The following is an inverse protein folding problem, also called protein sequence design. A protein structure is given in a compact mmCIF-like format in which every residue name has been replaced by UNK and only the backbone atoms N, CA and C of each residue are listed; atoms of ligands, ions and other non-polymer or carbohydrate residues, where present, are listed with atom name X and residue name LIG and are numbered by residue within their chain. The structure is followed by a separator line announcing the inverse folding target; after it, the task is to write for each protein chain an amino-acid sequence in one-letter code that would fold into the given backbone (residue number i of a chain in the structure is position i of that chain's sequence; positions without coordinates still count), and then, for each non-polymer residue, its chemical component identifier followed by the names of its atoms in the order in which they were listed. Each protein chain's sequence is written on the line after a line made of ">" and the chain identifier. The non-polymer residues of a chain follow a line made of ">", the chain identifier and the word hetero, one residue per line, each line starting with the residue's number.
data_IF_547805346507
#
_entry.id   IF_547805346507
#
_cell.length_a   1.000
_cell.length_b   1.000
_cell.length_c   1.000
_cell.angle_alpha   90.00
_cell.angle_beta   90.00
_cell.angle_gamma   90.00
#
_symmetry.space_group_name_H-M   'P 1'
#
loop_
_entity.id
_entity.type
_entity.pdbx_description
1 polymer ?
#
# COMPACT_ATOMS: atom_id res chain seq x y z
N UNK A 1 -20.38 22.50 -5.85
CA UNK A 1 -19.33 21.20 -5.91
C UNK A 1 -20.10 20.29 -5.90
N UNK A 2 -20.06 18.99 -6.44
CA UNK A 2 -19.94 17.73 -5.96
C UNK A 2 -19.17 16.91 -5.30
N UNK A 3 -19.55 16.43 -4.51
CA UNK A 3 -18.70 15.54 -3.77
C UNK A 3 -18.32 14.58 -4.89
N UNK A 4 -17.16 13.98 -4.43
CA UNK A 4 -16.42 12.77 -5.95
C UNK A 4 -16.98 11.23 -5.22
N UNK A 5 -17.56 11.12 -6.20
CA UNK A 5 -18.01 9.66 -5.83
C UNK A 5 -17.12 8.82 -4.99
N UNK A 6 -17.28 7.84 -3.80
CA UNK A 6 -16.30 7.17 -2.88
C UNK A 6 -17.43 6.37 -2.87
N UNK A 7 -16.92 5.09 -3.07
CA UNK A 7 -16.86 3.21 -3.00
C UNK A 7 -16.21 2.48 -1.94
N UNK A 8 -16.54 1.63 -1.63
CA UNK A 8 -15.73 0.34 -0.76
C UNK A 8 -14.99 0.03 -1.67
N UNK A 9 -14.92 -0.76 -3.09
CA UNK A 9 -14.08 -1.20 -3.53
C UNK A 9 -13.93 -0.64 -5.36
N UNK A 10 -12.86 -0.72 -6.60
CA UNK A 10 -12.82 -0.04 -7.55
C UNK A 10 -13.35 -0.78 -8.47
N UNK A 11 -14.34 -0.16 -8.94
CA UNK A 11 -15.19 -1.17 -10.13
C UNK A 11 -13.86 -2.10 -11.10
N UNK A 12 -14.43 -3.30 -11.38
CA UNK A 12 -13.55 -3.72 -12.37
C UNK A 12 -13.44 -3.86 -13.63
N UNK A 13 -14.67 -3.41 -14.20
CA UNK A 13 -14.60 -2.85 -15.58
C UNK A 13 -14.30 -1.70 -16.22
N UNK A 14 -13.22 -1.23 -15.38
CA UNK A 14 -11.91 -0.06 -16.00
C UNK A 14 -10.91 -0.81 -16.90
N UNK A 15 -10.20 0.06 -17.80
CA UNK A 15 -9.33 -0.80 -19.28
C UNK A 15 -8.03 -0.89 -18.13
N UNK A 16 -7.79 -0.40 -17.02
CA UNK A 16 -6.55 -0.60 -16.82
C UNK A 16 -6.55 -0.92 -15.56
N UNK A 17 -6.24 -1.92 -14.43
CA UNK A 17 -6.31 -1.93 -13.25
C UNK A 17 -5.03 -2.27 -12.70
N UNK A 18 -4.82 -2.12 -11.39
CA UNK A 18 -3.45 -2.30 -10.66
C UNK A 18 -4.34 -2.56 -9.55
N UNK A 19 -3.48 -3.90 -8.89
CA UNK A 19 -3.95 -4.73 -8.12
C UNK A 19 -2.88 -5.31 -7.04
N UNK A 20 -2.31 -4.99 -5.65
CA UNK A 20 -1.63 -5.08 -4.64
C UNK A 20 -1.06 -6.73 -5.05
N UNK A 21 0.35 -7.26 -5.29
CA UNK A 21 0.67 -8.65 -5.27
C UNK A 21 1.20 -9.32 -4.21
N UNK A 22 0.62 -9.93 -4.04
CA UNK A 22 0.40 -11.01 -2.78
C UNK A 22 1.93 -11.75 -2.52
N UNK A 23 2.75 -12.07 -3.81
CA UNK A 23 3.41 -12.62 -4.56
C UNK A 23 4.78 -12.02 -3.62
N UNK A 24 4.65 -10.45 -4.48
CA UNK A 24 5.86 -9.75 -4.38
C UNK A 24 6.02 -9.35 -2.87
N UNK A 25 5.00 -9.31 -1.79
CA UNK A 25 5.44 -9.00 -0.54
C UNK A 25 5.38 -10.38 -0.11
N UNK A 26 4.58 -11.37 0.31
CA UNK A 26 5.23 -11.86 0.58
C UNK A 26 6.98 -13.39 0.45
N UNK A 27 7.42 -12.84 -0.78
CA UNK A 27 8.85 -12.61 -0.66
C UNK A 27 9.37 -11.75 -0.32
N UNK A 28 9.18 -10.60 -0.18
CA UNK A 28 9.89 -9.66 0.32
C UNK A 28 9.97 -9.89 1.99
N UNK A 29 8.85 -9.83 2.64
CA UNK A 29 8.38 -9.73 4.18
C UNK A 29 8.64 -10.98 4.52
N UNK A 30 8.27 -12.36 4.04
CA UNK A 30 8.46 -13.51 4.37
C UNK A 30 10.52 -13.34 4.51
N UNK A 31 10.34 -13.16 3.41
CA UNK A 31 12.56 -13.23 3.73
C UNK A 31 12.79 -12.60 4.53
N UNK A 32 12.21 -11.49 5.07
CA UNK A 32 12.34 -10.37 6.13
C UNK A 32 12.21 -11.28 7.56
N UNK A 33 10.94 -11.95 7.80
CA UNK A 33 10.88 -12.60 8.72
C UNK A 33 11.58 -13.78 9.20
N UNK A 34 11.72 -14.40 7.96
CA UNK A 34 12.69 -15.65 7.99
C UNK A 34 14.15 -15.10 8.20
N UNK A 35 14.64 -14.35 8.12
CA UNK A 35 16.32 -13.55 8.21
C UNK A 35 16.21 -13.05 9.98
N UNK A 36 14.57 -12.09 10.54
CA UNK A 36 14.32 -11.95 11.75
C UNK A 36 14.45 -13.45 12.72
N UNK A 37 13.65 -14.19 12.64
CA UNK A 37 13.48 -15.39 13.28
C UNK A 37 15.23 -16.00 13.35
N UNK A 38 15.75 -16.42 12.33
CA UNK A 38 17.04 -16.85 12.03
C UNK A 38 17.92 -16.67 12.77
N UNK A 39 18.03 -14.81 13.15
CA UNK A 39 18.46 -14.23 14.35
C UNK A 39 18.29 -14.50 15.49
N UNK A 40 16.86 -14.43 15.75
CA UNK A 40 16.61 -14.51 17.31
C UNK A 40 16.43 -16.01 17.85
N UNK A 41 16.83 -17.20 16.76
CA UNK A 41 17.07 -18.56 16.84
C UNK A 41 17.90 -18.62 17.45
N UNK A 42 19.21 -18.09 16.51
CA UNK A 42 21.05 -17.73 17.11
C UNK A 42 20.87 -17.52 18.89
N UNK A 43 20.43 -16.62 18.64
CA UNK A 43 20.48 -15.77 19.77
C UNK A 43 19.78 -16.10 21.52
N UNK A 44 18.93 -16.74 21.13
CA UNK A 44 18.03 -17.26 22.07
C UNK A 44 18.92 -18.88 22.13
N UNK A 45 19.07 -19.23 21.07
CA UNK A 45 19.99 -20.43 21.15
C UNK A 45 21.45 -20.57 22.05
N UNK A 46 21.90 -19.57 21.47
CA UNK A 46 23.27 -19.49 22.20
C UNK A 46 22.79 -19.29 23.69
N UNK A 47 22.13 -18.52 24.16
CA UNK A 47 21.89 -18.35 25.65
C UNK A 47 21.07 -18.96 26.57
N UNK A 48 20.22 -20.16 25.29
CA UNK A 48 19.81 -21.47 26.18
C UNK A 48 21.41 -22.47 26.49
N UNK A 49 21.88 -23.03 26.11
CA UNK A 49 23.37 -23.72 25.70
C UNK A 49 23.73 -23.50 27.42
N UNK A 50 23.57 -24.42 28.51
CA UNK A 50 24.24 -24.86 29.61
C UNK A 50 23.25 -23.95 30.46
N UNK A 51 22.46 -23.46 30.22
CA UNK A 51 21.04 -22.29 30.97
C UNK A 51 20.31 -23.67 31.77
N UNK A 52 20.16 -23.62 33.27
CA UNK A 52 18.76 -24.37 33.64
C UNK A 52 17.22 -24.44 32.58
N UNK A 53 17.42 -22.84 32.50
CA UNK A 53 16.47 -22.00 31.71
C UNK A 53 16.17 -22.29 30.15
N UNK A 54 16.58 -23.21 29.57
CA UNK A 54 16.72 -23.38 28.57
C UNK A 54 15.67 -23.69 27.88
N UNK A 55 14.68 -24.08 28.47
CA UNK A 55 13.38 -24.85 28.20
C UNK A 55 12.12 -23.40 28.21
N UNK A 56 12.70 -22.54 28.83
CA UNK A 56 11.77 -21.09 28.75
C UNK A 56 12.47 -20.51 27.60
N UNK A 57 13.79 -20.67 27.23
CA UNK A 57 14.05 -19.59 25.98
C UNK A 57 13.30 -20.41 24.53
N UNK A 58 13.21 -21.39 24.68
CA UNK A 58 13.00 -22.25 23.65
C UNK A 58 10.79 -22.18 23.53
N UNK A 59 10.24 -21.89 24.57
CA UNK A 59 9.29 -21.46 24.78
C UNK A 59 8.96 -20.15 24.40
N UNK A 60 9.75 -19.33 24.57
CA UNK A 60 10.26 -17.84 24.35
C UNK A 60 9.88 -17.84 22.70
N UNK A 61 10.70 -18.36 21.88
CA UNK A 61 11.31 -18.48 20.48
C UNK A 61 9.95 -18.90 20.12
N UNK A 62 9.40 -20.03 20.23
CA UNK A 62 7.67 -20.38 19.68
C UNK A 62 7.05 -19.51 19.86
N UNK A 63 6.41 -18.96 20.72
CA UNK A 63 5.35 -17.97 21.18
C UNK A 63 5.86 -16.99 20.00
N UNK A 64 6.86 -16.41 20.34
CA UNK A 64 7.10 -14.73 19.55
C UNK A 64 7.11 -15.25 18.06
N UNK A 65 7.49 -16.61 17.45
CA UNK A 65 7.23 -17.40 15.95
C UNK A 65 6.01 -17.38 15.77
N UNK A 66 5.23 -17.92 16.64
CA UNK A 66 3.57 -18.11 16.36
C UNK A 66 2.79 -16.47 16.49
N UNK A 67 3.58 -16.32 17.02
CA UNK A 67 3.01 -14.64 16.91
C UNK A 67 3.12 -13.56 15.52
N UNK A 68 4.48 -13.83 15.34
CA UNK A 68 5.19 -13.36 13.95
C UNK A 68 4.22 -13.54 12.68
N UNK A 69 3.89 -15.14 12.81
CA UNK A 69 3.38 -15.74 11.71
C UNK A 69 1.93 -15.69 11.39
N UNK A 70 1.24 -15.59 12.95
CA UNK A 70 -0.45 -14.94 12.69
C UNK A 70 -0.39 -13.58 12.07
N UNK A 71 0.55 -12.50 12.86
CA UNK A 71 0.25 -11.16 12.08
C UNK A 71 0.58 -11.09 10.69
N UNK A 72 2.22 -11.91 10.07
CA UNK A 72 2.25 -11.96 8.54
C UNK A 72 0.90 -12.47 8.26
N UNK A 73 0.16 -13.51 8.25
CA UNK A 73 -0.36 -13.92 7.78
C UNK A 73 -1.65 -13.56 7.76
N UNK A 74 -2.18 -12.89 9.08
CA UNK A 74 -3.56 -11.83 8.62
C UNK A 74 -2.72 -10.78 7.52
N UNK A 75 -1.94 -10.05 7.87
CA UNK A 75 -1.65 -8.85 6.64
C UNK A 75 -2.02 -9.39 5.54
N UNK A 76 -1.15 -10.38 4.91
CA UNK A 76 -1.55 -11.03 3.95
C UNK A 76 -2.66 -11.34 3.49
N UNK A 77 -3.81 -11.58 4.35
CA UNK A 77 -5.05 -12.23 4.21
C UNK A 77 -5.97 -10.44 4.04
N UNK A 78 -5.58 -9.39 4.58
CA UNK A 78 -5.79 -8.20 4.16
C UNK A 78 -5.30 -7.76 2.96
N UNK A 79 -4.84 -8.34 2.41
CA UNK A 79 -3.73 -7.18 1.27
C UNK A 79 -4.45 -8.55 0.14
N UNK A 80 -4.49 -9.66 0.47
CA UNK A 80 -5.47 -10.56 -0.70
C UNK A 80 -6.90 -10.03 -1.46
N UNK A 81 -7.55 -10.15 -0.22
CA UNK A 81 -8.75 -9.35 0.31
C UNK A 81 -9.24 -7.86 -0.01
N UNK A 82 -7.88 -7.12 -0.10
CA UNK A 82 -8.49 -5.31 -0.11
C UNK A 82 -9.05 -5.22 -1.89
N UNK A 83 -8.46 -5.87 -2.68
CA UNK A 83 -8.92 -5.80 -3.85
C UNK A 83 -7.99 -4.66 -4.93
N UNK A 84 -8.12 -3.97 -5.90
CA UNK A 84 -7.33 -3.33 -6.57
C UNK A 84 -7.17 -1.86 -6.09
N UNK A 85 -6.24 -1.75 -6.25
CA UNK A 85 -5.49 0.32 -5.18
C UNK A 85 -5.62 1.35 -6.64
N UNK A 86 -5.47 0.85 -7.64
CA UNK A 86 -5.40 1.76 -8.59
C UNK A 86 -6.30 1.72 -10.08
N UNK A 87 -7.07 2.37 -10.33
CA UNK A 87 -7.59 1.81 -11.84
C UNK A 87 -7.41 3.43 -12.55
N UNK A 88 -7.35 2.87 -14.39
CA UNK A 88 -6.91 4.16 -14.85
C UNK A 88 -8.24 4.20 -15.93
N UNK A 89 -8.77 5.08 -16.57
CA UNK A 89 -9.91 4.93 -17.65
C UNK A 89 -9.86 6.18 -18.19
N UNK A 90 -10.36 6.30 -19.59
CA UNK A 90 -10.32 7.27 -20.25
C UNK A 90 -10.72 8.55 -19.96
N UNK A 91 -11.95 8.64 -18.60
CA UNK A 91 -12.46 9.87 -17.94
C UNK A 91 -11.55 10.14 -16.84
N UNK A 92 -11.33 9.21 -16.37
CA UNK A 92 -10.24 9.71 -14.74
C UNK A 92 -9.43 8.44 -14.35
N UNK A 93 -9.52 8.70 -12.94
CA UNK A 93 -8.27 7.48 -12.47
C UNK A 93 -9.20 6.89 -10.77
N UNK A 94 -9.49 5.52 -10.83
CA UNK A 94 -9.67 5.53 -9.30
C UNK A 94 -8.34 5.31 -8.67
N UNK A 95 -8.63 5.81 -7.41
CA UNK A 95 -7.44 5.40 -6.31
C UNK A 95 -8.07 4.80 -4.67
N UNK A 96 -7.61 4.48 -4.34
CA UNK A 96 -7.80 3.82 -3.01
C UNK A 96 -7.05 4.81 -1.91
N UNK A 97 -7.68 4.92 -0.74
CA UNK A 97 -6.89 5.74 0.00
C UNK A 97 -6.03 5.18 0.99
N UNK A 98 -6.06 3.53 1.32
CA UNK A 98 -5.53 2.82 2.04
C UNK A 98 -5.89 1.09 1.01
N UNK A 99 -4.02 0.91 1.28
CA UNK A 99 -4.26 -0.46 0.48
C UNK A 99 -5.00 -1.66 0.70
N UNK A 100 -5.30 -1.81 2.23
CA UNK A 100 -6.23 -3.02 2.67
C UNK A 100 -7.68 -2.91 3.25
N UNK A 101 -7.91 -1.63 3.69
CA UNK A 101 -9.42 -1.47 4.56
C UNK A 101 -9.32 -0.24 3.49
N UNK A 102 -9.58 0.67 2.34
CA UNK A 102 -9.73 1.76 2.22
C UNK A 102 -10.82 2.33 1.37
N UNK A 103 -11.77 2.81 1.48
CA UNK A 103 -12.69 3.86 0.15
C UNK A 103 -11.84 4.13 -0.84
N UNK A 104 -12.12 3.66 -2.02
CA UNK A 104 -11.85 4.40 -3.56
C UNK A 104 -12.53 5.85 -3.98
N UNK A 105 -11.90 6.77 -4.23
CA UNK A 105 -12.32 7.88 -4.85
C UNK A 105 -11.94 7.70 -6.21
N UNK A 106 -13.19 8.48 -6.84
CA UNK A 106 -13.00 8.33 -8.27
C UNK A 106 -12.79 10.14 -8.61
N UNK A 107 -11.06 10.50 -9.27
CA UNK A 107 -10.74 11.57 -9.54
C UNK A 107 -10.93 11.73 -11.06
N UNK A 108 -11.65 12.49 -11.35
CA UNK A 108 -11.70 12.82 -13.10
C UNK A 108 -10.52 13.81 -13.57
N UNK A 109 -9.94 13.32 -14.41
CA UNK A 109 -8.54 13.92 -14.80
C UNK A 109 -8.89 15.31 -14.93
N UNK A 110 -9.95 16.12 -14.77
CA UNK A 110 -9.75 17.68 -14.88
C UNK A 110 -9.83 18.22 -13.26
N UNK A 111 -10.26 17.35 -12.23
CA UNK A 111 -9.97 17.82 -10.96
C UNK A 111 -8.51 17.30 -10.39
N UNK A 112 -7.63 16.66 -11.32
CA UNK A 112 -5.90 16.65 -11.17
C UNK A 112 -5.43 17.30 -11.41
N UNK A 113 -4.33 17.89 -10.23
CA UNK A 113 -3.38 19.09 -10.48
C UNK A 113 -2.43 18.25 -11.03
N UNK A 114 -2.01 17.29 -10.54
CA UNK A 114 -0.73 16.74 -10.95
C UNK A 114 -0.38 15.13 -10.48
N UNK A 115 0.41 14.53 -11.23
CA UNK A 115 0.62 13.25 -10.87
C UNK A 115 1.99 13.10 -10.78
N UNK A 116 2.46 12.44 -9.74
CA UNK A 116 4.46 12.77 -9.55
C UNK A 116 4.44 11.66 -8.96
N UNK A 117 6.19 10.79 -9.68
CA UNK A 117 6.27 9.68 -8.86
C UNK A 117 7.50 9.71 -7.58
N UNK A 118 7.17 8.91 -6.48
CA UNK A 118 8.11 10.07 -4.98
C UNK A 118 8.61 8.65 -4.71
N UNK A 119 9.59 8.34 -3.89
CA UNK A 119 10.15 7.70 -2.94
C UNK A 119 10.58 7.88 -2.14
N UNK A 120 10.00 6.71 -0.81
CA UNK A 120 9.75 6.88 0.39
C UNK A 120 10.69 5.29 1.00
N UNK A 121 11.62 5.79 1.62
CA UNK A 121 12.45 4.33 1.94
C UNK A 121 12.30 3.51 0.67
N UNK A 122 12.40 2.48 1.03
CA UNK A 122 11.64 1.16 -0.12
C UNK A 122 10.94 0.98 -0.82
N UNK A 123 10.15 2.38 -0.33
CA UNK A 123 8.83 2.10 -2.15
C UNK A 123 8.33 3.60 -2.54
N UNK A 124 8.46 3.29 -4.25
CA UNK A 124 7.93 3.83 -4.85
C UNK A 124 6.30 3.71 -4.60
N UNK A 125 5.65 5.58 -4.66
CA UNK A 125 4.67 5.52 -4.94
C UNK A 125 4.57 6.65 -5.98
N UNK A 126 2.99 6.22 -6.32
CA UNK A 126 2.05 6.93 -7.47
C UNK A 126 1.82 8.31 -6.82
N UNK A 127 1.65 9.65 -6.24
CA UNK A 127 1.16 10.44 -5.52
C UNK A 127 0.35 10.96 -6.22
N UNK A 128 -0.96 11.28 -6.67
CA UNK A 128 -2.05 12.18 -7.06
C UNK A 128 -2.05 13.24 -6.12
N UNK A 129 -2.23 14.47 -6.61
CA UNK A 129 -2.32 15.53 -6.57
C UNK A 129 -3.87 16.31 -6.65
N UNK A 130 -5.01 16.30 -6.07
CA UNK A 130 -5.92 17.27 -6.51
C UNK A 130 -5.92 18.20 -6.73
N UNK A 131 -6.84 19.08 -7.65
CA UNK A 131 -6.58 20.46 -7.69
C UNK A 131 -7.02 21.15 -6.17
N UNK A 132 -8.25 20.43 -5.66
CA UNK A 132 -8.59 21.07 -4.72
C UNK A 132 -8.46 20.52 -3.62
N UNK A 133 -7.35 20.97 -2.30
CA UNK A 133 -6.98 20.14 -1.52
C UNK A 133 -8.03 19.75 -0.58
N UNK A 134 -9.50 20.54 -0.12
CA UNK A 134 -10.76 19.89 0.36
C UNK A 134 -10.92 18.84 0.26
N UNK A 135 -10.71 18.62 -1.58
CA UNK A 135 -11.21 16.72 -1.80
C UNK A 135 -10.70 15.61 -0.31
N UNK A 136 -9.32 16.18 -0.02
CA UNK A 136 -9.03 15.11 0.82
C UNK A 136 -9.35 15.29 2.28
N UNK A 137 -10.04 16.19 2.84
CA UNK A 137 -10.48 16.36 3.84
C UNK A 137 -12.08 15.75 4.30
N UNK A 138 -12.82 15.68 2.84
CA UNK A 138 -13.74 15.04 2.98
C UNK A 138 -13.85 13.09 2.82
N UNK A 139 -13.30 12.95 3.31
CA UNK A 139 -13.05 11.26 3.49
C UNK A 139 -13.11 10.29 4.86
N UNK A 140 -13.19 11.24 5.97
CA UNK A 140 -13.54 11.00 7.06
C UNK A 140 -13.18 10.87 8.27
N UNK A 141 -12.94 10.85 9.52
CA UNK A 141 -11.99 11.23 10.11
C UNK A 141 -10.65 10.41 10.27
N UNK A 142 -10.77 8.99 10.15
CA UNK A 142 -9.57 8.10 10.54
C UNK A 142 -8.78 8.23 9.16
N UNK A 143 -9.76 8.97 8.22
CA UNK A 143 -8.97 8.74 7.04
C UNK A 143 -8.17 10.07 6.73
N UNK A 144 -8.50 11.17 7.79
CA UNK A 144 -7.80 12.24 7.75
C UNK A 144 -6.58 12.29 8.41
N UNK A 145 -6.26 11.71 9.61
CA UNK A 145 -5.14 11.21 10.24
C UNK A 145 -4.21 11.07 9.62
N UNK A 146 -4.56 9.40 8.46
CA UNK A 146 -3.58 8.68 7.33
C UNK A 146 -3.14 9.60 6.64
N UNK A 147 -4.29 10.63 6.19
CA UNK A 147 -3.97 11.72 4.79
C UNK A 147 -2.80 12.29 5.47
N UNK A 148 -3.35 13.16 7.02
CA UNK A 148 -2.29 14.34 7.15
C UNK A 148 -1.16 13.89 7.73
N UNK A 149 -0.74 12.50 7.60
CA UNK A 149 0.42 11.97 7.56
C UNK A 149 1.19 11.82 6.24
N UNK A 150 0.62 11.47 5.03
CA UNK A 150 0.78 11.20 3.85
C UNK A 150 0.75 12.40 3.25
N UNK A 151 0.23 13.88 3.65
CA UNK A 151 0.31 14.88 3.10
C UNK A 151 1.40 15.72 3.73
N UNK A 152 1.64 15.39 4.92
CA UNK A 152 2.89 15.98 5.52
C UNK A 152 4.35 15.63 4.57
N UNK A 153 4.25 13.92 4.41
CA UNK A 153 5.52 13.46 3.55
C UNK A 153 5.69 13.73 2.38
N UNK A 154 4.12 13.19 1.63
CA UNK A 154 4.45 13.72 0.37
C UNK A 154 3.81 14.64 -1.03
N UNK A 155 2.98 15.77 -0.03
CA UNK A 155 2.40 16.94 -0.33
C UNK A 155 0.69 16.41 -0.72
N UNK A 156 0.40 15.15 -0.46
CA UNK A 156 -1.31 14.25 -1.19
C UNK A 156 -1.55 13.30 -0.34
N UNK A 157 -2.40 13.32 -0.34
CA UNK A 157 -3.56 12.03 0.41
C UNK A 157 -4.16 10.53 -0.56
N UNK A 158 -3.59 11.21 -1.42
CA UNK A 158 -3.83 9.77 -2.45
C UNK A 158 -2.17 9.54 -3.06
N UNK A 159 -2.22 8.44 -2.58
CA UNK A 159 -0.94 7.78 -3.06
C UNK A 159 -0.73 6.12 -3.40
N UNK A 160 -0.59 5.59 -4.31
CA UNK A 160 -0.59 4.07 -4.63
C UNK A 160 1.20 3.72 -4.44
N UNK A 161 0.83 2.78 -4.15
CA UNK A 161 2.40 1.76 -3.91
C UNK A 161 2.70 1.20 -5.49
N UNK A 162 4.29 2.04 -5.95
CA UNK A 162 4.37 0.73 -7.34
C UNK A 162 5.12 -0.65 -7.62
N UNK A 163 5.88 -0.71 -6.35
CA UNK A 163 6.49 -1.70 -5.97
C UNK A 163 6.11 -3.06 -5.84
N UNK A 164 5.18 -3.13 -5.12
CA UNK A 164 4.03 -4.40 -4.70
C UNK A 164 2.73 -4.05 -5.61
N UNK A 165 2.80 -3.88 -6.64
CA UNK A 165 1.73 -3.72 -7.56
C UNK A 165 1.84 -5.08 -8.80
N UNK A 166 1.06 -5.79 -9.08
CA UNK A 166 0.82 -7.07 -10.07
C UNK A 166 1.53 -6.31 -11.41
N UNK A 167 1.20 -4.91 -11.84
CA UNK A 167 2.01 -4.14 -13.08
C UNK A 167 3.36 -3.94 -12.72
N UNK A 168 3.85 -3.69 -13.71
CA UNK A 168 5.19 -2.99 -13.42
C UNK A 168 5.30 -1.18 -13.23
N UNK A 169 5.87 -0.63 -12.89
CA UNK A 169 5.83 0.67 -12.95
C UNK A 169 5.90 1.40 -14.29
N UNK A 170 6.32 0.49 -14.97
CA UNK A 170 6.61 1.18 -16.40
C UNK A 170 5.21 1.59 -17.05
N UNK A 171 4.62 0.56 -16.65
CA UNK A 171 2.92 -0.13 -17.52
C UNK A 171 2.26 1.04 -16.56
N UNK A 172 2.33 1.10 -15.51
CA UNK A 172 1.26 2.02 -14.69
C UNK A 172 1.39 3.52 -14.94
N UNK A 173 3.07 3.87 -15.31
CA UNK A 173 2.81 5.36 -15.68
C UNK A 173 2.61 5.39 -16.94
N UNK A 174 3.05 4.53 -17.77
CA UNK A 174 2.72 4.55 -19.26
C UNK A 174 0.80 4.78 -19.95
N UNK A 175 0.38 3.80 -18.69
CA UNK A 175 -1.22 3.79 -19.10
C UNK A 175 -1.89 4.86 -18.37
N UNK A 176 -1.36 5.65 -17.06
CA UNK A 176 -1.23 6.99 -16.74
C UNK A 176 -0.78 8.27 -17.79
N UNK A 177 -0.39 8.40 -18.44
CA UNK A 177 0.07 8.96 -19.55
C UNK A 177 -0.72 8.71 -20.85
N UNK A 178 -1.02 7.69 -21.20
CA UNK A 178 -2.01 7.30 -22.55
C UNK A 178 -3.21 7.69 -22.01
N UNK A 179 -3.94 7.57 -20.74
CA UNK A 179 -5.72 8.12 -20.20
C UNK A 179 -5.26 9.15 -20.16
N UNK A 180 -4.68 10.34 -19.62
CA UNK A 180 -4.57 11.35 -19.35
C UNK A 180 -4.22 12.11 -20.44
N UNK A 181 -3.75 12.29 -21.59
CA UNK A 181 -3.47 12.39 -23.10
C UNK A 181 -3.03 13.65 -22.92
N UNK A 182 -2.07 14.27 -22.04
CA UNK A 182 -1.48 15.62 -21.55
C UNK A 182 -2.61 16.41 -21.01
N UNK A 183 -3.67 16.26 -20.24
CA UNK A 183 -4.45 17.07 -19.83
C UNK A 183 -3.62 17.27 -17.87
N UNK A 184 -2.84 16.54 -17.49
CA UNK A 184 -2.19 16.47 -16.29
C UNK A 184 -1.10 16.22 -16.26
N UNK A 185 -0.23 16.93 -15.62
CA UNK A 185 1.42 17.27 -15.67
C UNK A 185 2.07 15.94 -14.71
N UNK A 186 2.81 15.34 -15.43
CA UNK A 186 3.43 14.23 -14.80
C UNK A 186 4.63 14.67 -14.76
N UNK A 187 4.99 14.16 -13.29
CA UNK A 187 6.38 14.66 -12.49
C UNK A 187 7.36 13.60 -12.48
#
# INVERSE_FOLDING_TARGET
>A
MQPYPVVPRIPEDQPFIVRPSVRKRVIFFGGFVLALMAVLGCVLGLGAIGSPSGGAFLVLFLVITAVFVGLFGLQIWLVATGGPVLAVGPAGLWIKTRPSRGQAVWLPWEAIGGISRRRWSFEKMLCVAPRDPRAEQRLGAFTAFDSLVTQAAFGTGFTATLNFADRSEQEILQAVAYFAAGRVPLA
#
